data_IF_980259566591
#
_entry.id   IF_980259566591
#
_cell.length_a   1.000
_cell.length_b   1.000
_cell.length_c   1.000
_cell.angle_alpha   90.00
_cell.angle_beta   90.00
_cell.angle_gamma   90.00
#
_symmetry.space_group_name_H-M   'P 1'
#
loop_
_entity.id
_entity.type
_entity.pdbx_description
1 polymer ?
#
# COMPACT_ATOMS: atom_id res chain seq x y z
N UNK A 1 -10.28 -5.21 8.60
CA UNK A 1 -10.47 -3.87 9.20
C UNK A 1 -11.39 -2.97 8.76
N UNK A 2 -11.54 -3.48 7.18
CA UNK A 2 -12.28 -2.97 6.02
C UNK A 2 -13.84 -3.08 6.72
N UNK A 3 -14.02 -4.61 7.15
CA UNK A 3 -15.47 -5.06 7.62
C UNK A 3 -15.90 -4.72 8.95
N UNK A 4 -15.77 -2.93 9.17
CA UNK A 4 -16.61 -2.87 10.08
C UNK A 4 -16.32 -3.24 11.59
N UNK A 5 -17.19 -3.30 12.32
CA UNK A 5 -17.61 -3.20 13.43
C UNK A 5 -17.93 -4.69 13.68
N UNK A 6 -17.48 -6.00 12.69
CA UNK A 6 -18.02 -7.26 12.07
C UNK A 6 -19.51 -7.59 12.10
N UNK A 7 -20.37 -7.05 12.84
CA UNK A 7 -21.69 -6.48 12.45
C UNK A 7 -22.34 -5.96 10.82
N UNK A 8 -21.46 -4.80 10.86
CA UNK A 8 -22.09 -4.03 9.33
C UNK A 8 -22.41 -5.37 7.98
N UNK A 9 -23.71 -4.33 7.95
CA UNK A 9 -23.78 -5.30 6.05
C UNK A 9 -22.68 -5.01 5.21
N UNK A 10 -22.14 -6.30 4.52
CA UNK A 10 -20.85 -5.90 3.86
C UNK A 10 -21.61 -7.04 2.57
N UNK A 11 -20.91 -6.25 1.38
CA UNK A 11 -20.81 -7.23 0.27
C UNK A 11 -20.39 -8.87 0.69
N UNK A 12 -21.36 -9.73 -0.24
CA UNK A 12 -20.91 -10.84 -0.20
C UNK A 12 -19.45 -10.90 -1.00
N UNK A 13 -19.05 -10.15 -1.68
CA UNK A 13 -17.79 -10.70 -2.76
C UNK A 13 -17.04 -10.37 -1.55
N UNK A 14 -16.90 -9.50 -0.61
CA UNK A 14 -15.40 -8.77 -0.03
C UNK A 14 -15.14 -9.98 1.55
N UNK A 15 -16.51 -10.65 1.69
CA UNK A 15 -16.61 -11.91 2.68
C UNK A 15 -15.63 -13.18 1.75
N UNK A 16 -16.16 -13.08 0.47
CA UNK A 16 -15.50 -14.11 -0.47
C UNK A 16 -13.87 -13.98 -0.60
N UNK A 17 -13.82 -12.38 -1.02
CA UNK A 17 -11.86 -11.89 -0.96
C UNK A 17 -11.50 -12.62 0.28
N UNK A 18 -12.24 -11.99 1.47
CA UNK A 18 -11.51 -12.38 2.88
C UNK A 18 -11.19 -14.31 2.93
N UNK A 19 -12.10 -14.97 2.86
CA UNK A 19 -12.23 -16.01 3.02
C UNK A 19 -11.41 -16.76 2.17
N UNK A 20 -10.77 -16.48 0.79
CA UNK A 20 -9.90 -16.39 0.04
C UNK A 20 -8.46 -15.79 -0.13
N UNK A 21 -8.53 -14.49 0.94
CA UNK A 21 -7.18 -14.45 1.19
C UNK A 21 -6.22 -15.15 1.89
N UNK A 22 -5.03 -15.02 1.24
CA UNK A 22 -4.14 -15.95 2.25
C UNK A 22 -3.52 -14.75 3.49
N UNK A 23 -2.43 -15.40 4.13
CA UNK A 23 -1.77 -14.37 5.13
C UNK A 23 -2.34 -13.80 6.34
N UNK A 24 -3.90 -15.08 6.66
CA UNK A 24 -3.77 -15.12 7.92
C UNK A 24 -5.15 -16.45 8.37
N UNK A 25 -5.27 -16.97 9.57
CA UNK A 25 -5.22 -17.81 10.07
C UNK A 25 -4.86 -18.87 9.85
N UNK A 26 -5.07 -20.26 9.62
CA UNK A 26 -4.66 -21.14 9.06
C UNK A 26 -4.99 -21.16 7.30
N UNK A 27 -4.77 -20.57 6.47
CA UNK A 27 -4.85 -20.03 4.78
C UNK A 27 -4.71 -21.25 4.00
N UNK A 28 -3.61 -21.82 4.50
CA UNK A 28 -2.71 -23.02 3.36
C UNK A 28 -3.31 -24.08 3.66
N UNK A 29 -3.35 -24.46 5.27
CA UNK A 29 -3.77 -25.60 5.85
C UNK A 29 -5.79 -26.01 5.93
N UNK A 30 -6.16 -24.97 5.22
CA UNK A 30 -8.02 -24.83 5.66
C UNK A 30 -8.39 -24.36 3.91
N UNK A 31 -7.21 -24.05 3.04
CA UNK A 31 -8.06 -23.42 1.57
C UNK A 31 -8.98 -24.35 1.22
N UNK A 32 -9.08 -25.58 1.17
CA UNK A 32 -10.01 -26.45 0.41
C UNK A 32 -10.93 -26.13 1.51
N UNK A 33 -11.05 -25.98 2.59
CA UNK A 33 -12.75 -25.98 3.61
C UNK A 33 -13.05 -23.91 3.23
N UNK A 34 -11.81 -23.33 3.10
CA UNK A 34 -12.42 -22.09 2.66
C UNK A 34 -12.88 -21.70 1.45
N UNK A 35 -12.77 -22.58 0.43
CA UNK A 35 -13.42 -22.31 -0.60
C UNK A 35 -14.57 -22.84 -0.83
N UNK A 36 -15.00 -23.99 0.40
CA UNK A 36 -16.00 -24.82 -0.06
C UNK A 36 -17.56 -23.86 1.37
N UNK A 37 -16.80 -23.06 2.26
CA UNK A 37 -17.54 -22.30 2.59
C UNK A 37 -17.58 -21.25 2.17
N UNK A 38 -16.85 -20.57 0.81
CA UNK A 38 -17.10 -19.37 0.35
C UNK A 38 -18.28 -19.49 -0.86
N UNK A 39 -18.05 -21.34 -1.36
CA UNK A 39 -19.53 -21.80 -1.94
C UNK A 39 -20.54 -21.78 -1.61
N UNK A 40 -20.76 -22.13 0.00
CA UNK A 40 -22.20 -21.88 0.61
C UNK A 40 -21.83 -20.47 0.77
N UNK A 41 -21.74 -19.72 1.06
CA UNK A 41 -21.87 -18.13 1.35
C UNK A 41 -22.33 -17.48 -0.11
N UNK A 42 -22.01 -17.99 -1.27
CA UNK A 42 -22.27 -17.58 -2.15
C UNK A 42 -23.85 -17.79 -2.53
N UNK A 43 -24.33 -19.61 -2.32
CA UNK A 43 -25.58 -19.98 -2.64
C UNK A 43 -26.63 -19.37 -1.56
N UNK A 44 -25.90 -19.72 0.00
CA UNK A 44 -26.80 -19.88 1.23
C UNK A 44 -27.46 -18.16 1.69
N UNK A 45 -26.50 -17.00 1.46
CA UNK A 45 -26.35 -15.84 2.25
C UNK A 45 -26.65 -15.05 1.05
N UNK A 46 -27.58 -13.86 1.47
CA UNK A 46 -27.82 -12.92 0.42
C UNK A 46 -26.51 -11.92 0.22
N UNK A 47 -27.26 -11.02 -1.05
CA UNK A 47 -25.81 -10.02 -1.65
C UNK A 47 -24.90 -9.09 -0.59
N UNK A 48 -25.89 -8.78 0.50
CA UNK A 48 -25.39 -7.75 1.41
C UNK A 48 -26.04 -8.72 2.93
N UNK A 49 -24.57 -9.29 3.46
CA UNK A 49 -25.09 -9.70 4.68
C UNK A 49 -23.95 -9.41 5.65
N UNK A 50 -23.90 -10.65 7.15
CA UNK A 50 -22.84 -9.80 7.76
C UNK A 50 -21.89 -11.03 8.02
N UNK A 51 -20.89 -10.34 9.05
CA UNK A 51 -19.41 -12.04 9.62
C UNK A 51 -20.51 -12.75 10.28
N UNK A 52 -21.50 -12.22 11.21
CA UNK A 52 -21.89 -13.22 12.00
C UNK A 52 -23.24 -14.39 10.96
N UNK A 53 -23.38 -13.79 10.17
CA UNK A 53 -24.56 -14.48 9.59
C UNK A 53 -23.62 -15.40 8.77
N UNK A 54 -22.37 -15.49 8.49
CA UNK A 54 -21.10 -16.22 7.71
C UNK A 54 -21.00 -16.99 8.95
N UNK A 55 -20.79 -16.85 10.44
CA UNK A 55 -20.80 -17.84 11.28
C UNK A 55 -21.45 -18.68 11.73
N UNK A 56 -22.70 -18.08 11.58
CA UNK A 56 -24.07 -18.92 11.66
C UNK A 56 -24.36 -20.25 10.49
N UNK A 57 -23.79 -19.98 9.19
CA UNK A 57 -23.77 -20.83 8.30
C UNK A 57 -22.85 -21.92 8.23
N UNK A 58 -21.78 -21.44 8.40
CA UNK A 58 -20.67 -22.51 9.03
C UNK A 58 -20.72 -23.23 10.04
N UNK A 59 -21.51 -22.53 11.22
CA UNK A 59 -22.02 -23.57 12.11
C UNK A 59 -23.06 -24.41 11.77
N UNK A 60 -24.21 -24.03 10.96
CA UNK A 60 -24.98 -25.09 10.85
C UNK A 60 -24.23 -26.22 9.52
N UNK A 61 -23.31 -25.90 9.04
CA UNK A 61 -22.73 -26.76 8.08
C UNK A 61 -22.23 -27.63 8.75
N UNK A 62 -21.77 -27.46 9.95
CA UNK A 62 -21.11 -28.34 10.70
C UNK A 62 -21.83 -29.35 12.06
N UNK A 63 -23.19 -29.20 11.93
CA UNK A 63 -24.11 -29.86 12.60
C UNK A 63 -24.16 -31.53 11.91
N UNK A 64 -24.22 -31.07 10.62
CA UNK A 64 -24.38 -32.09 9.49
C UNK A 64 -22.71 -32.97 8.99
N UNK A 65 -21.41 -32.71 8.77
CA UNK A 65 -20.56 -32.83 8.24
C UNK A 65 -19.41 -32.06 9.34
N UNK A 66 -18.20 -32.95 9.35
CA UNK A 66 -16.49 -32.05 9.73
C UNK A 66 -17.03 -30.67 9.42
N UNK A 67 -16.28 -30.04 10.34
CA UNK A 67 -16.00 -28.18 10.30
C UNK A 67 -15.13 -28.28 8.94
N UNK A 68 -15.59 -27.35 8.05
CA UNK A 68 -15.04 -27.02 7.02
C UNK A 68 -13.56 -26.39 7.23
N UNK A 69 -13.42 -25.34 7.73
CA UNK A 69 -12.14 -24.42 8.23
C UNK A 69 -12.15 -23.58 9.99
N UNK A 70 -11.98 -24.87 10.57
CA UNK A 70 -12.24 -24.59 12.01
C UNK A 70 -11.61 -23.57 12.84
N UNK A 71 -10.44 -23.60 12.20
CA UNK A 71 -9.20 -22.59 12.50
C UNK A 71 -9.84 -21.16 12.38
N UNK A 72 -10.20 -20.69 10.88
CA UNK A 72 -11.00 -19.98 9.97
C UNK A 72 -11.72 -19.31 10.43
N UNK A 73 -13.17 -20.44 10.79
CA UNK A 73 -14.22 -19.86 11.73
C UNK A 73 -13.79 -19.44 13.26
N UNK A 74 -12.93 -20.32 13.95
CA UNK A 74 -12.44 -19.52 15.19
C UNK A 74 -11.91 -18.47 14.91
N UNK A 75 -10.79 -17.84 14.33
CA UNK A 75 -10.40 -16.20 14.32
C UNK A 75 -11.28 -15.44 13.98
N UNK A 76 -12.32 -15.57 12.83
CA UNK A 76 -13.42 -14.78 12.73
C UNK A 76 -14.68 -14.64 13.88
N UNK A 77 -14.44 -15.79 14.75
CA UNK A 77 -15.47 -15.41 15.89
C UNK A 77 -14.81 -14.27 16.67
N UNK A 78 -13.62 -14.79 16.67
CA UNK A 78 -12.51 -13.88 17.61
C UNK A 78 -12.05 -12.71 17.33
N UNK A 79 -12.48 -12.05 16.13
CA UNK A 79 -11.95 -11.09 15.21
C UNK A 79 -13.45 -10.00 15.69
N UNK A 80 -14.71 -10.81 15.41
CA UNK A 80 -16.37 -10.30 15.60
C UNK A 80 -16.19 -9.75 17.06
N UNK A 81 -15.59 -10.34 18.19
CA UNK A 81 -15.27 -10.18 19.91
C UNK A 81 -14.68 -8.99 20.06
N UNK A 82 -13.27 -8.90 19.18
CA UNK A 82 -12.06 -7.99 19.43
C UNK A 82 -12.93 -6.54 18.85
N UNK A 83 -13.62 -6.76 18.10
CA UNK A 83 -14.25 -5.61 17.25
C UNK A 83 -15.68 -5.09 17.91
N UNK A 84 -15.70 -5.95 18.76
CA UNK A 84 -17.26 -5.42 19.79
C UNK A 84 -17.28 -3.71 20.29
N UNK A 85 -15.62 -2.78 20.62
CA UNK A 85 -15.76 -1.56 20.53
C UNK A 85 -15.78 -0.65 19.37
N UNK A 86 -16.18 -1.21 18.46
CA UNK A 86 -16.17 -0.17 16.83
C UNK A 86 -17.72 0.64 17.35
N UNK A 87 -18.54 0.42 18.09
CA UNK A 87 -19.86 1.12 17.88
C UNK A 87 -19.66 2.58 18.94
N UNK A 88 -18.26 2.29 19.87
CA UNK A 88 -18.00 3.98 20.59
C UNK A 88 -16.33 4.78 19.47
N UNK A 89 -16.65 5.80 20.21
CA UNK A 89 -16.04 6.96 19.94
C UNK A 89 -14.09 6.49 21.01
N UNK A 90 -13.06 6.71 19.82
CA UNK A 90 -12.06 6.01 21.26
C UNK A 90 -10.87 6.87 20.24
N UNK A 91 -9.78 7.01 21.36
CA UNK A 91 -8.85 8.33 21.10
C UNK A 91 -8.01 7.16 19.92
N UNK A 92 -6.93 7.82 19.12
CA UNK A 92 -6.40 7.21 18.34
C UNK A 92 -5.55 6.61 18.31
N UNK A 93 -4.88 6.31 19.39
CA UNK A 93 -4.12 5.24 20.32
C UNK A 93 -4.94 3.66 20.59
N UNK A 94 -6.12 4.53 21.61
CA UNK A 94 -6.67 3.53 21.63
C UNK A 94 -7.35 2.40 20.56
N UNK A 95 -7.86 3.07 19.57
CA UNK A 95 -8.24 2.45 18.25
C UNK A 95 -6.53 1.66 17.71
N UNK A 96 -5.56 2.28 17.77
CA UNK A 96 -4.29 0.96 17.62
C UNK A 96 -4.39 0.42 18.18
N UNK A 97 -4.39 0.16 19.61
CA UNK A 97 -4.44 -1.14 20.32
C UNK A 97 -5.59 -2.42 19.66
N UNK A 98 -6.65 -1.61 19.73
CA UNK A 98 -8.35 -2.49 19.15
C UNK A 98 -7.68 -3.26 17.53
N UNK A 99 -7.48 -2.20 16.91
CA UNK A 99 -6.94 -2.94 15.69
C UNK A 99 -5.74 -4.03 15.63
N UNK A 100 -4.54 -4.01 16.61
CA UNK A 100 -3.64 -5.13 16.97
C UNK A 100 -4.39 -6.08 17.65
N UNK A 101 -5.62 -5.83 18.64
CA UNK A 101 -6.17 -7.32 18.81
C UNK A 101 -7.38 -7.87 17.45
N UNK A 102 -7.70 -7.06 17.10
CA UNK A 102 -8.02 -7.36 15.94
C UNK A 102 -7.65 -8.28 14.81
N UNK A 103 -5.90 -7.71 14.78
CA UNK A 103 -5.23 -8.49 13.99
C UNK A 103 -5.13 -10.15 14.55
N UNK A 104 -4.42 -9.85 15.40
CA UNK A 104 -4.14 -11.01 16.55
C UNK A 104 -5.37 -12.00 16.63
N UNK A 105 -6.35 -11.86 16.67
CA UNK A 105 -7.61 -12.58 17.07
C UNK A 105 -7.77 -13.52 15.49
N UNK A 106 -7.73 -12.34 14.11
CA UNK A 106 -7.08 -12.86 12.99
C UNK A 106 -6.35 -14.09 12.85
N UNK A 107 -5.36 -14.05 13.75
CA UNK A 107 -4.44 -14.69 13.39
C UNK A 107 -3.78 -14.45 12.73
N UNK A 108 -3.27 -12.87 12.20
CA UNK A 108 -2.68 -12.49 11.22
C UNK A 108 -1.03 -12.27 11.78
N UNK A 109 0.29 -12.49 10.64
CA UNK A 109 -0.11 -12.78 9.53
C UNK A 109 -0.28 -14.22 8.97
N UNK A 110 -0.73 -14.97 9.11
CA UNK A 110 -1.02 -16.11 9.00
C UNK A 110 0.23 -17.31 9.57
N UNK A 111 -0.47 -18.78 9.51
CA UNK A 111 0.68 -19.80 9.87
C UNK A 111 2.24 -19.90 9.25
N UNK A 112 2.31 -19.49 7.88
CA UNK A 112 3.71 -19.99 7.27
C UNK A 112 4.80 -19.26 6.92
N UNK A 113 5.83 -19.62 7.28
CA UNK A 113 6.90 -18.40 6.98
C UNK A 113 6.95 -17.27 6.25
N UNK A 114 6.85 -16.08 7.38
CA UNK A 114 7.27 -14.80 6.20
C UNK A 114 8.16 -14.77 5.44
N UNK A 115 8.66 -14.20 4.12
CA UNK A 115 9.65 -13.83 3.58
C UNK A 115 10.11 -12.38 4.22
N UNK A 116 11.47 -12.19 3.82
CA UNK A 116 12.21 -10.99 4.57
C UNK A 116 11.42 -9.86 4.08
N UNK A 117 10.79 -9.82 2.66
CA UNK A 117 10.53 -8.53 2.77
C UNK A 117 8.54 -8.27 3.33
N UNK A 118 8.08 -9.51 3.34
CA UNK A 118 6.78 -9.76 3.76
C UNK A 118 7.08 -9.01 5.88
N UNK A 119 8.02 -9.62 6.11
CA UNK A 119 8.73 -9.55 7.96
C UNK A 119 8.81 -8.05 7.65
N UNK A 120 9.14 -7.45 6.78
CA UNK A 120 9.62 -5.76 6.96
C UNK A 120 8.58 -5.07 6.65
N UNK A 121 7.57 -5.58 5.62
CA UNK A 121 6.25 -5.03 5.83
C UNK A 121 5.69 -4.37 6.86
N UNK A 122 5.76 -6.29 7.83
CA UNK A 122 5.11 -6.17 8.84
C UNK A 122 5.44 -5.36 9.43
N UNK A 123 6.77 -5.24 10.16
CA UNK A 123 7.31 -4.26 10.77
C UNK A 123 7.10 -3.30 10.82
N UNK A 124 7.13 -2.32 9.59
CA UNK A 124 6.49 -1.28 9.12
C UNK A 124 5.55 -0.62 9.29
N UNK A 125 4.44 -1.96 9.34
CA UNK A 125 2.46 -1.40 9.43
C UNK A 125 2.77 -1.42 11.00
N UNK A 126 3.10 -2.57 12.36
CA UNK A 126 3.25 -2.26 13.24
C UNK A 126 3.64 -0.62 13.61
N UNK A 127 4.67 -0.08 12.51
CA UNK A 127 5.18 1.45 13.14
C UNK A 127 4.23 2.78 12.76
N UNK A 128 3.10 2.19 11.47
CA UNK A 128 2.27 2.96 11.41
C UNK A 128 0.78 2.71 12.24
N UNK A 129 0.62 1.61 12.82
CA UNK A 129 -0.25 1.97 14.30
C UNK A 129 0.39 2.72 15.41
N UNK A 130 1.90 2.41 15.74
CA UNK A 130 2.38 3.52 16.34
C UNK A 130 2.33 5.01 16.37
N UNK A 131 2.30 5.21 15.11
CA UNK A 131 2.02 7.02 14.58
C UNK A 131 0.58 7.14 14.55
N UNK A 132 -0.42 6.44 14.53
CA UNK A 132 -2.15 6.48 14.95
C UNK A 132 -1.79 7.06 16.18
N UNK A 133 -1.15 6.10 17.17
CA UNK A 133 -1.30 6.75 18.71
C UNK A 133 -0.79 8.02 18.91
N UNK A 134 0.20 8.59 18.11
CA UNK A 134 0.52 9.93 18.27
C UNK A 134 0.14 11.01 18.04
N UNK A 135 -1.03 10.82 17.36
CA UNK A 135 -2.33 11.94 17.12
C UNK A 135 -3.15 12.06 18.26
N UNK A 136 -3.51 11.16 19.08
CA UNK A 136 -4.45 11.91 20.24
C UNK A 136 -3.93 12.95 21.22
N UNK A 137 -2.80 13.93 20.53
CA UNK A 137 -2.81 15.44 20.87
C UNK A 137 -3.18 16.36 19.94
N UNK A 138 -3.46 15.41 18.87
CA UNK A 138 -3.96 16.37 17.66
C UNK A 138 -5.87 16.25 17.25
N UNK A 139 -6.03 14.88 17.60
CA UNK A 139 -6.96 14.78 17.51
C UNK A 139 -7.79 14.28 19.09
N UNK A 140 -8.97 14.25 18.52
CA UNK A 140 -10.23 14.13 19.76
C UNK A 140 -10.78 12.35 19.18
N UNK A 141 -11.75 12.15 20.25
CA UNK A 141 -12.03 10.31 20.06
C UNK A 141 -13.20 10.30 18.72
N UNK A 142 -12.44 9.52 17.70
CA UNK A 142 -12.95 8.98 16.28
C UNK A 142 -13.98 7.97 16.68
N UNK A 143 -15.20 7.98 15.49
CA UNK A 143 -15.46 6.57 15.27
C UNK A 143 -14.76 6.02 14.39
N UNK A 144 -15.21 4.15 14.38
CA UNK A 144 -14.11 3.93 13.64
C UNK A 144 -13.74 3.59 12.39
N UNK A 145 -14.68 4.12 11.52
CA UNK A 145 -14.57 4.35 9.95
C UNK A 145 -13.80 5.60 9.82
N UNK A 146 -13.68 6.68 10.74
CA UNK A 146 -12.68 7.83 10.74
C UNK A 146 -11.33 6.91 11.34
N UNK A 147 -11.15 6.29 12.44
CA UNK A 147 -9.93 5.29 12.58
C UNK A 147 -9.54 4.87 11.63
N UNK A 148 -10.20 3.97 11.19
CA UNK A 148 -9.81 3.21 9.34
C UNK A 148 -9.30 3.87 8.54
N UNK A 149 -10.09 5.12 8.02
CA UNK A 149 -9.88 5.91 6.96
C UNK A 149 -7.90 6.56 7.19
N UNK A 150 -7.86 7.46 8.60
CA UNK A 150 -6.55 7.78 9.15
C UNK A 150 -5.67 6.88 8.96
N UNK A 151 -5.76 5.32 9.32
CA UNK A 151 -4.69 4.39 9.35
C UNK A 151 -4.58 3.90 8.10
N UNK A 152 -5.50 4.27 7.10
CA UNK A 152 -5.17 3.87 5.61
C UNK A 152 -4.58 5.11 4.82
N UNK A 153 -4.53 6.59 5.48
CA UNK A 153 -4.10 7.53 5.15
C UNK A 153 -2.92 7.19 5.46
N UNK A 154 -2.16 7.55 6.83
CA UNK A 154 -0.77 6.85 7.01
C UNK A 154 -0.14 6.03 6.67
N UNK A 155 -0.61 4.78 6.15
CA UNK A 155 -0.28 3.67 5.20
C UNK A 155 0.15 4.17 3.88
N UNK A 156 -0.58 5.03 3.29
CA UNK A 156 -0.65 5.63 1.32
C UNK A 156 0.53 6.81 1.88
N UNK A 157 0.66 7.08 3.02
CA UNK A 157 1.72 8.15 3.02
C UNK A 157 2.97 7.38 3.65
N UNK A 158 3.30 6.61 3.72
CA UNK A 158 4.36 6.04 4.53
C UNK A 158 5.48 5.37 3.54
N UNK A 159 6.68 6.10 3.29
CA UNK A 159 7.46 5.33 2.07
C UNK A 159 7.84 4.25 2.45
N UNK A 160 7.70 3.06 2.43
CA UNK A 160 8.58 1.67 2.47
C UNK A 160 9.15 1.69 1.18
N UNK A 161 10.74 1.49 1.80
CA UNK A 161 11.74 0.89 0.97
C UNK A 161 12.35 -0.50 2.01
N UNK A 162 11.81 -2.23 1.27
CA UNK A 162 12.59 -2.89 1.61
C UNK A 162 13.95 -3.18 1.81
N UNK A 163 14.62 -3.39 2.92
CA UNK A 163 15.79 -3.35 3.15
C UNK A 163 16.40 -4.40 1.97
N UNK A 164 17.66 -4.21 0.78
CA UNK A 164 17.61 -5.59 0.28
C UNK A 164 19.83 -5.63 0.84
N UNK A 165 19.65 -7.29 1.16
CA UNK A 165 20.59 -7.81 1.51
C UNK A 165 21.93 -7.72 0.62
N UNK A 166 22.92 -7.25 0.60
CA UNK A 166 24.10 -7.14 -0.38
C UNK A 166 23.87 -5.90 -1.30
N UNK A 167 24.93 -6.13 -2.70
CA UNK A 167 24.85 -5.14 -3.55
C UNK A 167 24.20 -5.88 -4.82
N UNK A 168 22.72 -5.15 -5.30
CA UNK A 168 22.33 -5.13 -5.97
C UNK A 168 22.79 -5.25 -7.31
N UNK A 169 22.19 -6.31 -7.86
CA UNK A 169 22.94 -6.11 -9.61
C UNK A 169 22.24 -4.83 -10.29
N UNK A 170 20.99 -4.67 -10.02
CA UNK A 170 20.30 -3.71 -10.85
C UNK A 170 19.83 -2.87 -9.58
N UNK A 171 20.25 -1.15 -10.15
CA UNK A 171 19.33 -0.68 -9.22
C UNK A 171 18.72 0.44 -10.29
N UNK A 172 17.57 0.92 -9.61
CA UNK A 172 16.48 1.73 -10.24
C UNK A 172 16.13 3.04 -9.02
N UNK A 173 17.13 3.73 -9.97
CA UNK A 173 17.40 5.45 -9.04
C UNK A 173 16.32 6.35 -9.92
N UNK A 174 16.20 7.62 -9.35
CA UNK A 174 15.18 8.94 -9.58
C UNK A 174 16.81 9.72 -10.35
N UNK A 175 16.90 9.96 -11.02
CA UNK A 175 17.96 11.26 -11.68
C UNK A 175 18.36 11.84 -10.62
N UNK A 176 18.43 12.35 -9.68
CA UNK A 176 18.60 13.18 -8.73
C UNK A 176 19.06 12.53 -7.65
N UNK A 177 18.67 11.17 -7.76
CA UNK A 177 19.33 9.84 -6.62
C UNK A 177 21.15 9.38 -7.54
N UNK A 178 20.92 9.10 -8.91
CA UNK A 178 22.37 9.11 -9.22
C UNK A 178 23.10 9.26 -9.56
N UNK A 179 22.92 10.66 -9.16
CA UNK A 179 24.44 12.20 -9.25
C UNK A 179 24.82 12.05 -8.44
N UNK A 180 25.93 11.84 -8.99
CA UNK A 180 27.66 11.38 -8.11
C UNK A 180 27.74 10.01 -8.30
N UNK A 181 27.02 9.27 -8.68
CA UNK A 181 27.07 7.72 -8.59
C UNK A 181 28.45 6.96 -10.10
N UNK A 182 28.68 6.48 -9.68
CA UNK A 182 29.77 5.76 -11.20
C UNK A 182 28.82 4.40 -11.10
N UNK A 183 28.91 3.93 -12.69
CA UNK A 183 28.07 2.54 -12.97
C UNK A 183 29.01 2.07 -14.08
N UNK A 184 28.49 -0.02 -13.86
CA UNK A 184 29.64 -0.44 -14.82
C UNK A 184 28.77 -0.21 -15.75
N UNK A 185 27.06 0.08 -16.41
CA UNK A 185 26.67 0.17 -17.49
C UNK A 185 25.19 1.31 -16.74
N UNK A 186 24.83 2.40 -17.68
CA UNK A 186 23.70 3.16 -17.13
C UNK A 186 22.61 2.80 -18.26
N UNK A 187 21.24 2.64 -17.92
CA UNK A 187 20.06 2.51 -18.99
C UNK A 187 19.19 3.69 -18.24
N UNK A 188 19.13 4.91 -19.27
CA UNK A 188 18.76 6.16 -18.94
C UNK A 188 17.12 5.96 -19.85
N UNK A 189 16.11 6.00 -19.18
CA UNK A 189 14.50 5.96 -19.73
C UNK A 189 14.17 6.99 -19.51
N UNK A 190 12.88 7.14 -20.43
CA UNK A 190 12.03 8.11 -20.43
C UNK A 190 12.25 9.49 -21.17
N UNK A 191 13.45 9.66 -22.14
CA UNK A 191 14.11 10.67 -22.46
C UNK A 191 13.66 11.14 -23.54
N UNK A 192 12.11 11.70 -23.21
CA UNK A 192 11.13 12.41 -24.38
C UNK A 192 11.18 13.82 -23.81
N UNK A 193 10.48 14.55 -25.11
CA UNK A 193 10.29 16.04 -25.07
C UNK A 193 9.18 16.35 -24.20
N UNK A 194 8.54 15.37 -23.61
CA UNK A 194 7.42 15.59 -22.82
C UNK A 194 8.21 15.60 -20.98
N UNK A 195 8.83 15.13 -20.53
CA UNK A 195 9.23 14.92 -19.91
C UNK A 195 11.24 15.39 -19.32
N UNK A 196 11.47 15.39 -20.82
CA UNK A 196 13.13 15.69 -20.38
C UNK A 196 13.68 17.05 -21.51
N UNK A 197 13.42 18.44 -21.05
CA UNK A 197 13.82 18.67 -20.30
C UNK A 197 12.46 19.11 -19.14
N UNK A 198 12.42 18.62 -18.00
CA UNK A 198 11.47 19.18 -17.30
C UNK A 198 10.29 20.57 -17.62
N UNK A 199 9.60 20.64 -17.09
CA UNK A 199 8.57 21.52 -17.87
C UNK A 199 8.78 22.60 -16.43
N UNK A 200 8.83 23.68 -16.12
CA UNK A 200 8.40 24.37 -15.30
C UNK A 200 8.00 24.71 -14.26
N UNK A 201 7.74 24.34 -13.38
CA UNK A 201 7.24 24.71 -11.90
C UNK A 201 7.00 25.60 -10.76
N UNK A 202 7.19 26.80 -11.52
CA UNK A 202 7.45 27.36 -10.02
C UNK A 202 6.36 27.76 -8.74
N UNK A 203 7.08 27.82 -7.44
CA UNK A 203 6.46 28.12 -5.98
C UNK A 203 5.11 28.63 -6.09
N UNK A 204 3.52 28.27 -6.32
CA UNK A 204 2.67 29.06 -6.44
C UNK A 204 2.32 30.23 -4.91
N UNK A 205 3.23 29.71 -3.90
CA UNK A 205 3.39 30.75 -3.00
C UNK A 205 4.55 32.08 -3.14
N UNK A 206 5.34 32.56 -4.38
CA UNK A 206 6.06 33.31 -4.98
C UNK A 206 6.16 34.16 -5.72
N UNK A 207 5.67 35.04 -6.23
CA UNK A 207 5.49 35.90 -7.47
C UNK A 207 6.42 35.37 -8.31
N UNK A 208 5.74 34.85 -9.65
CA UNK A 208 6.46 33.80 -10.35
C UNK A 208 7.64 34.55 -11.21
N UNK A 209 7.42 36.32 -11.57
CA UNK A 209 8.41 37.36 -11.96
C UNK A 209 10.07 37.23 -11.60
N UNK A 210 9.45 37.08 -9.69
CA UNK A 210 10.82 37.50 -8.81
C UNK A 210 11.06 36.19 -8.95
N UNK A 211 10.15 35.16 -9.32
CA UNK A 211 11.33 33.39 -9.32
C UNK A 211 12.50 33.54 -10.35
N UNK A 212 11.85 33.64 -11.52
CA UNK A 212 12.21 34.19 -13.06
C UNK A 212 13.49 34.98 -13.07
N UNK A 213 13.50 36.70 -12.31
CA UNK A 213 14.42 37.39 -12.02
C UNK A 213 15.41 36.92 -10.82
N UNK A 214 15.13 36.14 -10.31
CA UNK A 214 16.25 35.38 -9.49
C UNK A 214 16.85 33.70 -9.98
N UNK A 215 16.04 33.38 -10.73
CA UNK A 215 17.23 32.38 -11.71
C UNK A 215 16.48 31.20 -10.80
N UNK A 216 15.45 31.42 -9.87
CA UNK A 216 15.49 30.34 -9.09
C UNK A 216 14.92 29.15 -9.83
N UNK A 217 14.97 27.39 -8.77
CA UNK A 217 15.01 26.41 -9.64
C UNK A 217 13.40 26.22 -10.00
N UNK A 218 13.58 25.73 -11.18
CA UNK A 218 11.86 25.42 -11.62
C UNK A 218 11.15 26.41 -11.90
N UNK A 219 11.57 27.98 -12.38
CA UNK A 219 11.25 28.60 -12.50
C UNK A 219 10.88 29.62 -13.71
N UNK A 220 11.49 28.55 -14.86
CA UNK A 220 11.51 29.30 -16.13
C UNK A 220 12.09 27.70 -17.00
N UNK A 221 11.70 27.84 -18.19
CA UNK A 221 12.37 26.74 -19.36
C UNK A 221 13.76 27.09 -19.41
N UNK A 222 14.61 28.12 -19.29
CA UNK A 222 15.81 28.06 -19.29
C UNK A 222 16.64 27.74 -18.43
N UNK A 223 16.34 27.34 -17.22
CA UNK A 223 16.48 27.15 -15.97
C UNK A 223 16.09 25.60 -16.13
N UNK A 224 15.35 25.07 -16.35
CA UNK A 224 15.09 23.45 -16.47
C UNK A 224 16.14 23.09 -17.38
N UNK A 225 15.97 23.88 -18.56
CA UNK A 225 17.30 23.80 -20.08
C UNK A 225 18.43 23.11 -19.36
N UNK A 226 19.39 24.62 -19.05
CA UNK A 226 20.39 24.52 -18.35
C UNK A 226 20.73 23.04 -17.02
N UNK A 227 19.72 23.26 -16.52
CA UNK A 227 19.71 21.92 -15.09
C UNK A 227 19.69 20.71 -16.27
N UNK A 228 18.91 20.29 -17.44
CA UNK A 228 18.83 19.05 -17.90
C UNK A 228 20.21 18.95 -18.45
N UNK A 229 20.81 20.21 -19.33
CA UNK A 229 21.93 19.72 -19.81
C UNK A 229 23.26 19.14 -18.63
N UNK A 230 23.08 19.99 -17.88
CA UNK A 230 23.95 19.57 -16.59
C UNK A 230 23.90 18.01 -16.48
N UNK A 231 22.94 17.98 -16.16
CA UNK A 231 22.73 16.81 -15.59
C UNK A 231 23.09 15.09 -16.97
N UNK A 232 22.29 15.61 -17.84
CA UNK A 232 22.85 14.84 -19.22
C UNK A 232 24.44 14.81 -19.15
N UNK A 233 25.00 15.78 -19.30
CA UNK A 233 26.57 15.35 -19.45
C UNK A 233 26.91 14.43 -18.01
N UNK A 234 27.11 14.65 -16.80
CA UNK A 234 26.91 14.41 -16.28
C UNK A 234 26.33 12.29 -15.66
N UNK A 235 25.23 11.99 -16.43
CA UNK A 235 24.96 10.62 -16.89
C UNK A 235 25.87 9.98 -17.85
N UNK A 236 26.37 11.15 -19.23
CA UNK A 236 26.80 10.24 -20.07
C UNK A 236 28.57 9.97 -19.43
N UNK A 237 28.89 10.30 -18.36
CA UNK A 237 30.03 10.37 -17.89
C UNK A 237 30.03 9.14 -16.82
N UNK A 238 29.03 8.98 -16.46
CA UNK A 238 28.89 7.72 -14.94
C UNK A 238 28.99 6.50 -15.33
N UNK A 239 29.60 6.11 -16.50
CA UNK A 239 29.37 4.93 -16.68
C UNK A 239 30.26 4.63 -18.35
N UNK A 240 30.96 3.82 -18.45
CA UNK A 240 31.39 3.28 -19.80
C UNK A 240 30.58 3.05 -21.01
N UNK A 241 29.48 2.43 -20.29
CA UNK A 241 28.46 2.19 -21.71
C UNK A 241 27.12 3.01 -20.35
N UNK A 242 26.64 3.82 -21.44
CA UNK A 242 25.09 4.54 -21.33
C UNK A 242 24.33 4.51 -22.51
N UNK A 243 22.88 4.22 -22.15
CA UNK A 243 21.86 3.82 -23.27
C UNK A 243 20.97 4.90 -23.22
N UNK A 244 20.64 5.89 -23.62
CA UNK A 244 19.45 6.91 -23.52
C UNK A 244 18.13 6.27 -24.55
N UNK A 245 17.06 6.26 -23.79
CA UNK A 245 15.94 5.65 -24.18
C UNK A 245 14.60 6.62 -24.04
N UNK A 246 13.81 6.19 -24.91
CA UNK A 246 12.50 6.79 -24.90
C UNK A 246 11.33 5.68 -25.59
N UNK A 247 10.21 5.90 -25.12
CA UNK A 247 8.28 5.39 -25.42
C UNK A 247 8.27 6.09 -26.94
N UNK A 248 8.32 5.23 -27.99
CA UNK A 248 7.58 6.06 -29.69
C UNK A 248 6.37 6.70 -29.04
N UNK A 249 4.93 5.95 -28.40
CA UNK A 249 3.69 6.41 -28.58
C UNK A 249 3.97 5.94 -26.83
N UNK A 250 2.82 6.47 -26.27
CA UNK A 250 1.83 6.41 -24.75
C UNK A 250 0.33 6.23 -25.18
N UNK A 251 0.09 5.11 -25.32
CA UNK A 251 -1.31 4.89 -25.98
C UNK A 251 -1.84 5.26 -27.45
N UNK A 252 -2.09 6.18 -27.78
CA UNK A 252 -1.89 7.07 -28.66
C UNK A 252 -1.74 8.40 -29.40
N UNK A 253 -0.86 8.50 -27.95
CA UNK A 253 -0.30 9.93 -28.02
C UNK A 253 1.53 9.74 -28.70
N UNK A 254 1.87 9.81 -30.03
CA UNK A 254 3.16 9.79 -30.78
C UNK A 254 4.31 10.72 -29.88
N UNK A 255 5.47 9.85 -29.10
CA UNK A 255 5.84 11.33 -28.28
C UNK A 255 7.68 11.13 -29.25
N UNK A 256 7.98 11.99 -28.94
CA UNK A 256 9.39 12.83 -29.73
C UNK A 256 10.26 12.60 -28.20
N UNK A 257 11.97 11.93 -29.35
CA UNK A 257 13.24 12.23 -28.34
C UNK A 257 13.12 13.18 -27.43
N UNK A 258 13.64 13.17 -26.43
CA UNK A 258 14.43 14.79 -25.97
C UNK A 258 14.86 15.80 -26.77
N UNK A 259 15.40 16.86 -26.76
CA UNK A 259 16.06 17.61 -27.89
C UNK A 259 17.66 16.95 -27.03
N UNK A 260 18.06 16.98 -25.86
CA UNK A 260 19.11 16.63 -25.51
C UNK A 260 20.16 15.02 -25.39
#
# INVERSE_FOLDING_TARGET
>A
LALGSGRAKVEQSRLSALLLAGGWSAADAEADGRARLDAALRRDLPYFTTLPALLRLAARLAESAPPLCPQTVAALDAFVTAASLASRKLLPGQWAGVFRSCLKAAAWPGDRPLSSHEFQSHRAFGEVLDGLGRLDVLLGPLAFADAVRRLSQLCRQRLFQPETRGRPAIQVLGVLESAGLEFDALWVMGMNDELWPPRPRPSPLLPAELQRSAGSAHASAEVELDFAQRVHVRLRQSAPTVIFSWAQADGNRVRRPSPL
#
